data_IF_297453256908
#
_entry.id   IF_297453256908
#
_cell.length_a   1.000
_cell.length_b   1.000
_cell.length_c   1.000
_cell.angle_alpha   90.00
_cell.angle_beta   90.00
_cell.angle_gamma   90.00
#
_symmetry.space_group_name_H-M   'P 1'
#
loop_
_entity.id
_entity.type
_entity.pdbx_description
1 polymer ?
#
# COMPACT_ATOMS: atom_id res chain seq x y z
N UNK A 1 -13.69 34.28 -26.60
CA UNK A 1 -14.72 33.11 -26.47
C UNK A 1 -13.74 31.35 -25.25
N UNK A 2 -12.57 31.62 -26.07
CA UNK A 2 -12.01 30.14 -25.19
C UNK A 2 -11.64 30.55 -23.65
N UNK A 3 -11.28 31.78 -23.45
CA UNK A 3 -11.09 31.67 -22.03
C UNK A 3 -12.16 31.76 -20.95
N UNK A 4 -13.98 32.24 -21.65
CA UNK A 4 -14.71 32.11 -20.95
C UNK A 4 -15.25 30.43 -20.78
N UNK A 5 -14.98 30.07 -21.72
CA UNK A 5 -15.15 28.22 -22.25
C UNK A 5 -14.49 27.72 -20.90
N UNK A 6 -13.02 27.81 -20.93
CA UNK A 6 -12.08 27.73 -19.28
C UNK A 6 -12.53 27.54 -18.12
N UNK A 7 -13.15 29.39 -17.76
CA UNK A 7 -13.40 29.47 -16.82
C UNK A 7 -14.67 28.95 -15.95
N UNK A 8 -15.26 28.99 -17.48
CA UNK A 8 -17.05 28.08 -16.57
C UNK A 8 -16.57 26.85 -16.48
N UNK A 9 -15.43 26.02 -17.26
CA UNK A 9 -15.30 24.39 -16.76
C UNK A 9 -14.59 24.08 -15.79
N UNK A 10 -13.79 25.69 -15.32
CA UNK A 10 -13.03 25.69 -14.00
C UNK A 10 -13.98 26.17 -12.89
N UNK A 11 -15.07 26.37 -12.95
CA UNK A 11 -15.92 27.25 -11.87
C UNK A 11 -16.40 26.33 -11.23
N UNK A 12 -15.95 26.09 -9.61
CA UNK A 12 -16.32 25.41 -8.85
C UNK A 12 -17.99 25.66 -8.44
N UNK A 13 -18.87 25.23 -9.06
CA UNK A 13 -20.27 24.99 -8.69
C UNK A 13 -20.87 24.59 -7.07
N UNK A 14 -20.64 25.10 -6.42
CA UNK A 14 -20.98 24.53 -4.94
C UNK A 14 -21.86 23.12 -5.21
N UNK A 15 -23.21 23.83 -5.88
CA UNK A 15 -24.19 22.64 -6.19
C UNK A 15 -23.59 20.94 -6.10
N UNK A 16 -22.24 21.13 -6.54
CA UNK A 16 -21.86 19.79 -7.26
C UNK A 16 -20.69 19.87 -6.72
N UNK A 17 -19.97 20.29 -6.07
CA UNK A 17 -18.44 20.67 -5.41
C UNK A 17 -18.34 19.41 -4.29
N UNK A 18 -19.07 19.38 -3.26
CA UNK A 18 -19.93 18.09 -2.57
C UNK A 18 -19.54 16.60 -2.99
N UNK A 19 -20.59 16.67 -4.02
CA UNK A 19 -20.53 15.23 -4.52
C UNK A 19 -19.27 14.54 -5.32
N UNK A 20 -18.69 16.27 -6.01
CA UNK A 20 -17.24 15.50 -6.59
C UNK A 20 -16.36 15.28 -5.39
N UNK A 21 -16.04 15.97 -4.34
CA UNK A 21 -15.08 15.44 -3.70
C UNK A 21 -15.05 14.33 -3.00
N UNK A 22 -16.37 13.54 -2.54
CA UNK A 22 -16.39 12.74 -2.30
C UNK A 22 -16.24 11.66 -2.91
N UNK A 23 -16.88 11.56 -3.91
CA UNK A 23 -16.36 10.03 -5.48
C UNK A 23 -14.70 10.70 -5.48
N UNK A 24 -14.10 11.53 -5.70
CA UNK A 24 -12.77 11.66 -5.49
C UNK A 24 -11.47 11.06 -4.45
N UNK A 25 -12.56 11.76 -3.60
CA UNK A 25 -11.74 11.19 -2.71
C UNK A 25 -12.25 10.06 -1.89
N UNK A 26 -13.52 9.48 -2.20
CA UNK A 26 -13.59 7.98 -1.62
C UNK A 26 -12.67 7.05 -2.82
N UNK A 27 -12.82 7.40 -4.15
CA UNK A 27 -11.96 6.36 -4.92
C UNK A 27 -10.48 6.55 -4.96
N UNK A 28 -9.93 7.50 -4.48
CA UNK A 28 -8.29 8.03 -4.08
C UNK A 28 -7.97 7.18 -3.03
N UNK A 29 -9.19 7.34 -1.90
CA UNK A 29 -8.65 6.65 -0.59
C UNK A 29 -8.78 4.81 -0.67
N UNK A 30 -9.46 4.39 -1.32
CA UNK A 30 -10.01 3.01 -1.70
C UNK A 30 -8.39 2.52 -2.29
N UNK A 31 -8.22 2.99 -3.53
CA UNK A 31 -6.61 2.85 -4.01
C UNK A 31 -5.40 3.07 -3.30
N UNK A 32 -5.51 4.42 -2.35
CA UNK A 32 -4.22 4.43 -1.73
C UNK A 32 -4.35 3.60 -0.60
N UNK A 33 -5.39 3.35 -0.26
CA UNK A 33 -5.99 1.97 0.88
C UNK A 33 -5.27 0.49 0.52
N UNK A 34 -5.70 0.25 -0.61
CA UNK A 34 -5.56 -1.14 -1.57
C UNK A 34 -3.70 -1.39 -1.45
N UNK A 35 -3.45 -0.29 -1.85
CA UNK A 35 -1.97 -0.01 -2.22
C UNK A 35 -1.02 -0.10 -1.11
N UNK A 36 -1.59 0.51 -0.47
CA UNK A 36 -0.57 1.37 0.88
C UNK A 36 -0.41 -0.36 1.75
N UNK A 37 -1.72 -1.17 1.60
CA UNK A 37 -1.84 -2.57 2.81
C UNK A 37 -0.92 -3.80 1.72
N UNK A 38 -1.12 -3.37 0.70
CA UNK A 38 -0.17 -4.63 -0.22
C UNK A 38 1.31 -4.24 -0.63
N UNK A 39 1.85 -2.72 -0.45
CA UNK A 39 2.93 -2.78 0.16
C UNK A 39 3.49 -3.18 1.61
N UNK A 40 2.62 -3.15 2.39
CA UNK A 40 2.97 -3.29 4.03
C UNK A 40 2.99 -4.75 3.82
N UNK A 41 1.82 -5.59 3.20
CA UNK A 41 1.83 -7.14 3.48
C UNK A 41 3.51 -7.49 1.93
N UNK A 42 3.56 -7.12 1.64
CA UNK A 42 4.80 -7.21 0.91
C UNK A 42 6.11 -7.31 1.57
N UNK A 43 6.07 -5.99 2.40
CA UNK A 43 7.69 -5.70 3.27
C UNK A 43 7.39 -6.81 4.45
N UNK A 44 6.57 -7.72 4.66
CA UNK A 44 6.13 -8.47 5.75
C UNK A 44 6.97 -10.51 5.45
N UNK A 45 7.24 -10.22 3.97
CA UNK A 45 7.63 -11.51 3.30
C UNK A 45 8.99 -11.27 3.56
N UNK A 46 9.29 -12.78 3.91
CA UNK A 46 10.53 -13.43 3.91
C UNK A 46 11.45 -12.82 2.39
N UNK A 47 11.03 -12.78 1.47
CA UNK A 47 11.87 -12.77 -0.15
C UNK A 47 12.12 -11.32 0.93
N UNK A 48 11.18 -10.28 1.00
CA UNK A 48 11.47 -8.99 1.44
C UNK A 48 12.39 -8.63 2.73
N UNK A 49 12.66 -9.13 3.33
CA UNK A 49 13.07 -9.30 4.99
C UNK A 49 15.02 -9.96 4.43
N UNK A 50 15.05 -11.04 3.61
CA UNK A 50 16.55 -11.64 3.40
C UNK A 50 17.05 -11.27 1.84
N UNK A 51 16.51 -10.04 1.89
CA UNK A 51 16.95 -9.26 0.75
C UNK A 51 18.09 -8.41 1.26
N UNK A 52 17.86 -7.80 2.22
CA UNK A 52 19.04 -6.79 3.13
C UNK A 52 20.35 -8.00 3.68
N UNK A 53 21.46 -7.89 2.94
CA UNK A 53 23.33 -8.87 3.47
C UNK A 53 22.96 -9.39 4.76
N UNK A 54 22.66 -8.58 5.70
CA UNK A 54 23.18 -8.36 6.97
C UNK A 54 21.86 -9.63 7.37
N UNK A 55 20.69 -9.81 6.98
CA UNK A 55 19.18 -10.35 7.14
C UNK A 55 19.78 -11.58 6.79
N UNK A 56 20.30 -11.80 5.57
CA UNK A 56 20.41 -12.95 4.83
C UNK A 56 21.47 -13.74 5.62
N UNK A 57 22.56 -13.51 5.74
CA UNK A 57 23.94 -14.03 6.52
C UNK A 57 23.83 -14.68 7.36
N UNK A 58 23.45 -13.54 8.58
CA UNK A 58 23.48 -13.68 10.12
C UNK A 58 21.97 -14.43 10.77
N UNK A 59 21.08 -13.98 10.42
CA UNK A 59 19.79 -13.85 11.45
C UNK A 59 18.70 -15.11 10.52
N UNK A 60 19.06 -14.81 9.38
CA UNK A 60 18.25 -15.85 8.22
C UNK A 60 18.39 -17.36 8.77
N UNK A 61 19.95 -17.19 8.75
CA UNK A 61 20.84 -18.86 8.87
C UNK A 61 20.51 -19.13 10.46
N UNK A 62 20.10 -18.11 11.71
CA UNK A 62 19.98 -18.74 12.89
C UNK A 62 18.06 -18.90 13.05
N UNK A 63 17.42 -18.16 12.34
CA UNK A 63 16.21 -18.18 12.25
C UNK A 63 15.82 -19.64 11.97
N UNK A 64 16.31 -20.31 10.81
CA UNK A 64 16.01 -21.50 10.11
C UNK A 64 16.41 -22.69 10.82
N UNK A 65 17.04 -22.37 12.27
CA UNK A 65 17.23 -23.62 13.13
C UNK A 65 15.61 -23.46 14.31
N UNK A 66 15.41 -22.57 14.30
CA UNK A 66 13.88 -22.81 15.42
C UNK A 66 13.41 -23.13 14.67
N UNK A 67 12.25 -23.05 16.26
CA UNK A 67 10.44 -23.84 15.85
C UNK A 67 9.65 -23.06 15.16
N UNK A 68 9.92 -21.86 15.27
CA UNK A 68 8.97 -20.94 14.40
C UNK A 68 9.33 -20.95 12.47
N UNK A 69 10.50 -21.56 12.56
CA UNK A 69 10.87 -21.82 11.03
C UNK A 69 10.47 -23.44 10.58
N UNK A 70 10.01 -24.32 11.35
CA UNK A 70 9.64 -25.43 11.27
C UNK A 70 8.25 -25.67 11.40
N UNK A 71 7.42 -24.33 11.40
CA UNK A 71 5.89 -24.57 12.39
C UNK A 71 5.60 -25.53 11.76
N UNK A 72 4.43 -26.61 12.29
CA UNK A 72 3.86 -27.51 11.80
C UNK A 72 2.32 -27.12 11.69
N UNK A 73 1.89 -26.11 11.82
CA UNK A 73 0.45 -25.04 11.12
C UNK A 73 1.31 -24.85 9.70
N UNK A 74 2.02 -24.67 9.64
CA UNK A 74 2.82 -24.06 8.64
C UNK A 74 2.23 -22.54 8.20
N UNK A 75 2.31 -21.64 9.09
CA UNK A 75 2.08 -20.54 9.66
C UNK A 75 3.68 -20.20 10.26
N UNK A 76 4.12 -18.96 9.51
CA UNK A 76 5.60 -18.36 9.68
C UNK A 76 5.07 -16.90 9.90
N UNK A 77 5.39 -16.73 11.18
CA UNK A 77 6.17 -15.42 11.41
C UNK A 77 7.49 -14.66 10.94
N UNK A 78 7.06 -13.79 10.18
CA UNK A 78 8.25 -13.11 9.33
C UNK A 78 8.67 -12.22 9.69
#
# INVERSE_FOLDING_TARGET
MIRRLWNWFWSPTSRYAWGGIFIVGGVAGIIFWGGFNTFMEYTNTLQFCVSCHEMRDTPYAEYKKTVHFKNASGVRAI
#
